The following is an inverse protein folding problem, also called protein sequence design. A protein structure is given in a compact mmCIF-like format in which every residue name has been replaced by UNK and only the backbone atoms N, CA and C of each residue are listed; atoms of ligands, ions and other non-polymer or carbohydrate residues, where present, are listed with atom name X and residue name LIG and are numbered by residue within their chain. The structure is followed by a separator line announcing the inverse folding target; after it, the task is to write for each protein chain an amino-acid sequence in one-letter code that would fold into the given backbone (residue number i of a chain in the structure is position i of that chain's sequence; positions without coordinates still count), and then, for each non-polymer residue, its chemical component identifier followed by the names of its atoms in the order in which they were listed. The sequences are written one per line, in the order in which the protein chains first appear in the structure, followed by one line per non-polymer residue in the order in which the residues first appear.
data_IF_236033475586
#
_entry.id   IF_236033475586
#
_cell.length_a   1.000
_cell.length_b   1.000
_cell.length_c   1.000
_cell.angle_alpha   90.00
_cell.angle_beta   90.00
_cell.angle_gamma   90.00
#
_symmetry.space_group_name_H-M   'P 1'
#
loop_
_entity.id
_entity.type
_entity.pdbx_description
1 polymer ?
#
# COMPACT_ATOMS: atom_id res chain seq x y z
N UNK A 1 -6.66 35.49 -8.44
CA UNK A 1 -7.67 34.36 -9.39
C UNK A 1 -6.78 33.80 -10.01
N UNK A 2 -6.04 34.14 -10.99
CA UNK A 2 -5.16 33.21 -12.22
C UNK A 2 -4.54 31.93 -11.50
N UNK A 3 -3.68 32.14 -10.47
CA UNK A 3 -3.37 30.49 -9.55
C UNK A 3 -4.20 30.07 -9.19
N UNK A 4 -5.57 30.51 -8.83
CA UNK A 4 -6.76 30.12 -8.05
C UNK A 4 -7.80 28.82 -8.95
N UNK A 5 -7.72 29.72 -10.23
CA UNK A 5 -8.20 28.63 -11.68
C UNK A 5 -7.16 27.90 -12.23
N UNK A 6 -6.35 28.18 -12.05
CA UNK A 6 -5.18 27.50 -12.96
C UNK A 6 -5.44 26.37 -12.33
N UNK A 7 -4.97 26.18 -10.55
CA UNK A 7 -5.10 25.05 -10.03
C UNK A 7 -6.29 24.22 -9.93
N UNK A 8 -7.88 25.01 -9.73
CA UNK A 8 -9.03 24.06 -9.98
C UNK A 8 -8.88 23.38 -11.60
N UNK A 9 -8.46 24.14 -12.29
CA UNK A 9 -8.33 23.39 -13.32
C UNK A 9 -7.19 22.26 -13.81
N UNK A 10 -6.51 22.21 -13.28
CA UNK A 10 -5.08 21.38 -13.07
C UNK A 10 -5.44 20.15 -12.15
N UNK A 11 -6.82 20.19 -11.10
CA UNK A 11 -7.14 19.75 -10.38
C UNK A 11 -8.58 18.51 -11.01
N UNK A 12 -8.91 19.50 -12.21
CA UNK A 12 -10.38 19.18 -13.00
C UNK A 12 -10.41 19.79 -14.05
N UNK A 13 -9.80 19.42 -14.62
CA UNK A 13 -10.02 19.85 -16.41
C UNK A 13 -11.24 19.58 -16.45
N UNK A 14 -11.31 20.25 -17.96
CA UNK A 14 -12.90 20.38 -18.20
C UNK A 14 -14.06 21.12 -17.20
N UNK A 15 -14.17 22.16 -16.57
CA UNK A 15 -14.80 22.38 -15.97
C UNK A 15 -15.70 23.74 -16.43
N UNK A 16 -16.64 23.64 -16.67
CA UNK A 16 -17.61 25.11 -17.08
C UNK A 16 -17.23 26.60 -15.80
N UNK A 17 -17.44 27.29 -16.29
CA UNK A 17 -17.13 28.74 -15.09
C UNK A 17 -18.18 28.15 -14.35
N UNK A 18 -19.07 28.15 -14.07
CA UNK A 18 -19.72 28.22 -12.73
C UNK A 18 -19.32 26.77 -11.88
N UNK A 19 -18.93 25.87 -12.59
CA UNK A 19 -18.06 24.79 -11.34
C UNK A 19 -16.92 24.99 -11.08
N UNK A 20 -15.99 26.15 -11.61
CA UNK A 20 -15.25 26.59 -10.65
C UNK A 20 -15.20 27.72 -10.01
N UNK A 21 -16.49 28.05 -10.01
CA UNK A 21 -17.04 29.42 -9.81
C UNK A 21 -17.21 29.08 -8.04
N UNK A 22 -18.18 27.50 -8.10
CA UNK A 22 -19.07 27.13 -6.93
C UNK A 22 -17.36 26.51 -6.48
N UNK A 23 -16.59 26.02 -7.20
CA UNK A 23 -15.30 25.31 -5.57
C UNK A 23 -14.46 26.46 -5.21
N UNK A 24 -14.04 27.89 -5.87
CA UNK A 24 -13.72 28.99 -5.16
C UNK A 24 -14.68 29.71 -4.43
N UNK A 25 -15.76 29.70 -4.41
CA UNK A 25 -16.59 30.34 -3.56
C UNK A 25 -16.89 31.87 -4.16
N UNK A 26 -16.72 31.51 -5.51
CA UNK A 26 -16.62 33.46 -6.31
C UNK A 26 -17.49 33.63 -7.03
N UNK A 27 -17.87 35.01 -7.80
CA UNK A 27 -18.98 34.57 -8.46
C UNK A 27 -18.59 34.43 -10.21
N UNK A 28 -19.54 33.66 -10.67
CA UNK A 28 -19.31 32.84 -11.98
C UNK A 28 -19.37 33.94 -13.00
N UNK A 29 -19.85 35.39 -12.72
CA UNK A 29 -19.24 36.08 -13.92
C UNK A 29 -18.13 36.62 -13.69
N UNK A 30 -17.44 36.92 -12.49
CA UNK A 30 -16.22 37.23 -12.33
C UNK A 30 -14.91 35.94 -12.99
N UNK A 31 -15.31 34.96 -12.75
CA UNK A 31 -14.69 33.87 -13.41
C UNK A 31 -14.32 33.70 -14.72
N UNK A 32 -15.70 34.36 -15.53
CA UNK A 32 -15.87 33.80 -16.95
C UNK A 32 -15.66 34.95 -17.55
N UNK A 33 -15.72 36.65 -16.91
CA UNK A 33 -15.22 37.30 -17.23
C UNK A 33 -13.39 37.41 -17.57
N UNK A 34 -13.15 36.65 -16.48
CA UNK A 34 -11.68 36.76 -15.89
C UNK A 34 -10.93 35.65 -17.12
N UNK A 35 -11.68 34.62 -17.26
CA UNK A 35 -11.32 32.95 -18.28
C UNK A 35 -11.15 33.59 -19.83
N UNK A 36 -12.31 34.60 -20.22
CA UNK A 36 -12.50 35.22 -21.54
C UNK A 36 -10.93 36.13 -21.97
N UNK A 37 -10.83 36.80 -20.75
CA UNK A 37 -9.54 37.81 -20.99
C UNK A 37 -8.34 37.13 -20.57
N UNK A 38 -8.07 35.83 -20.97
CA UNK A 38 -6.77 35.20 -20.56
C UNK A 38 -7.13 34.35 -21.25
N UNK A 39 -6.95 33.89 -22.36
CA UNK A 39 -7.21 33.03 -23.51
C UNK A 39 -6.34 32.53 -23.86
N UNK A 40 -4.69 33.28 -23.37
CA UNK A 40 -3.15 33.22 -23.62
C UNK A 40 -2.60 31.99 -22.90
N UNK A 41 -3.54 31.72 -21.57
CA UNK A 41 -3.59 30.73 -20.45
C UNK A 41 -4.45 29.95 -20.13
N UNK A 42 -5.84 29.95 -20.40
CA UNK A 42 -6.90 28.85 -20.61
C UNK A 42 -7.25 29.16 -22.13
N UNK A 43 -8.03 27.43 -22.32
CA UNK A 43 -8.56 27.13 -23.60
C UNK A 43 -10.06 26.74 -22.84
N UNK A 44 -11.09 27.24 -23.95
CA UNK A 44 -12.50 26.78 -23.97
C UNK A 44 -12.64 25.88 -24.94
N UNK A 45 -12.92 25.21 -24.64
CA UNK A 45 -13.92 23.62 -25.68
C UNK A 45 -15.11 24.32 -25.86
N UNK A 46 -14.91 24.95 -27.50
CA UNK A 46 -16.66 25.49 -27.88
C UNK A 46 -17.27 24.44 -28.38
N UNK A 47 -17.40 23.31 -27.86
CA UNK A 47 -18.56 22.13 -27.81
C UNK A 47 -19.37 22.41 -26.40
N UNK A 48 -19.04 22.45 -25.47
CA UNK A 48 -19.78 21.40 -24.23
C UNK A 48 -19.31 23.01 -23.17
N UNK A 49 -18.68 24.57 -23.77
CA UNK A 49 -18.21 25.72 -22.97
C UNK A 49 -17.31 25.44 -21.49
N UNK A 50 -16.63 24.27 -21.61
CA UNK A 50 -15.93 23.94 -20.68
C UNK A 50 -13.77 24.32 -20.75
N UNK A 51 -13.58 24.94 -19.70
CA UNK A 51 -12.35 25.71 -19.41
C UNK A 51 -10.66 24.34 -19.11
N UNK A 52 -9.87 24.76 -19.93
CA UNK A 52 -9.12 23.81 -19.87
C UNK A 52 -7.86 24.70 -19.26
N UNK A 53 -6.58 24.60 -18.37
CA UNK A 53 -5.25 25.35 -18.44
C UNK A 53 -4.56 25.24 -20.06
N UNK A 54 -4.27 26.00 -20.95
CA UNK A 54 -3.40 25.87 -22.08
C UNK A 54 -2.35 25.07 -22.19
N UNK A 55 -1.33 25.50 -20.65
CA UNK A 55 -0.21 24.72 -20.38
C UNK A 55 -0.94 24.35 -18.63
N UNK A 56 -1.57 23.29 -18.55
CA UNK A 56 -1.94 22.82 -17.41
C UNK A 56 -0.41 23.15 -16.23
N UNK A 57 -0.14 23.67 -15.28
CA UNK A 57 0.76 24.07 -14.71
C UNK A 57 2.22 23.62 -15.41
N UNK A 58 3.12 24.14 -15.17
CA UNK A 58 4.45 23.65 -15.61
C UNK A 58 5.45 22.78 -14.18
N UNK A 59 4.21 21.94 -13.57
CA UNK A 59 4.93 21.41 -12.91
C UNK A 59 5.20 19.99 -12.98
N UNK A 60 6.33 19.54 -12.36
CA UNK A 60 6.74 18.26 -12.78
C UNK A 60 5.97 17.03 -12.62
N UNK A 61 5.49 16.45 -13.32
CA UNK A 61 4.32 15.52 -13.34
C UNK A 61 5.23 13.93 -13.91
N UNK A 62 4.60 13.26 -12.93
CA UNK A 62 5.24 11.73 -13.08
C UNK A 62 3.72 10.76 -13.20
N UNK A 63 3.84 10.60 -14.66
CA UNK A 63 2.97 9.44 -15.27
C UNK A 63 3.30 7.89 -15.13
N UNK A 64 2.53 7.38 -13.99
CA UNK A 64 3.03 5.91 -14.23
C UNK A 64 1.59 4.89 -14.63
N UNK A 65 1.83 4.29 -15.72
CA UNK A 65 0.54 3.61 -16.42
C UNK A 65 1.10 2.00 -15.69
N UNK A 66 0.16 1.82 -15.18
CA UNK A 66 -0.31 0.38 -15.03
C UNK A 66 -1.22 -0.51 -16.34
N UNK A 67 0.26 -1.40 -16.87
CA UNK A 67 -0.18 -2.74 -17.14
C UNK A 67 -1.81 -3.24 -17.47
N UNK A 68 -2.10 -3.88 -18.80
CA UNK A 68 -3.75 -4.03 -18.37
C UNK A 68 -2.83 -5.99 -17.80
N UNK A 69 -3.89 -7.08 -17.39
CA UNK A 69 -3.57 -8.25 -16.77
C UNK A 69 -3.49 -8.25 -15.26
N UNK A 70 -3.11 -9.19 -14.47
CA UNK A 70 -2.72 -9.06 -12.99
C UNK A 70 -1.17 -8.95 -12.89
N UNK A 71 -1.46 -7.37 -11.77
CA UNK A 71 -0.17 -7.73 -11.26
C UNK A 71 0.24 -8.14 -9.94
N UNK A 72 1.22 -8.52 -9.81
CA UNK A 72 2.05 -8.73 -8.46
C UNK A 72 3.38 -8.01 -8.39
N UNK A 73 3.80 -8.02 -6.75
CA UNK A 73 5.03 -7.40 -6.77
C UNK A 73 6.12 -7.60 -7.38
N UNK A 74 6.37 -7.97 -8.28
CA UNK A 74 7.77 -7.72 -9.09
C UNK A 74 7.41 -7.28 -10.55
N UNK A 75 6.02 -7.22 -11.02
CA UNK A 75 5.38 -6.07 -11.92
C UNK A 75 5.72 -4.77 -11.58
N UNK A 76 5.05 -4.74 -9.77
CA UNK A 76 4.93 -3.49 -9.80
C UNK A 76 6.07 -2.98 -8.87
N UNK A 77 7.06 -3.43 -8.82
CA UNK A 77 8.12 -3.02 -8.45
C UNK A 77 9.21 -2.72 -9.50
N UNK A 78 9.11 -3.80 -10.44
CA UNK A 78 10.26 -3.71 -11.53
C UNK A 78 9.96 -3.26 -13.14
N UNK A 79 8.42 -2.79 -13.00
CA UNK A 79 7.98 -2.31 -14.60
C UNK A 79 6.92 -0.61 -14.18
N UNK A 80 6.17 -1.15 -13.07
CA UNK A 80 4.95 -0.12 -12.86
C UNK A 80 6.06 0.87 -12.02
N UNK A 81 6.77 0.66 -10.76
CA UNK A 81 7.37 1.78 -10.38
C UNK A 81 8.61 2.10 -10.84
N UNK A 82 9.58 1.20 -11.79
CA UNK A 82 11.04 1.12 -12.00
C UNK A 82 11.60 2.52 -12.47
N UNK A 83 12.59 2.80 -11.64
CA UNK A 83 13.35 3.59 -11.53
C UNK A 83 12.68 5.36 -11.08
N UNK A 84 11.58 5.38 -10.52
CA UNK A 84 10.43 6.37 -9.88
C UNK A 84 11.20 6.64 -8.61
N UNK A 85 11.46 8.03 -8.75
CA UNK A 85 11.91 9.08 -7.06
C UNK A 85 10.35 10.11 -7.07
N UNK A 86 9.46 9.88 -6.45
CA UNK A 86 8.14 10.54 -6.61
C UNK A 86 9.13 11.55 -5.65
N UNK A 87 9.87 11.18 -4.75
CA UNK A 87 9.93 12.61 -3.78
C UNK A 87 10.83 13.57 -4.16
N UNK A 88 11.24 13.35 -5.07
CA UNK A 88 12.19 14.66 -5.58
C UNK A 88 11.52 15.54 -6.48
N UNK A 89 11.60 16.48 -6.49
CA UNK A 89 11.09 17.96 -6.89
C UNK A 89 9.94 17.31 -7.84
N UNK A 90 9.29 16.46 -7.10
CA UNK A 90 7.77 16.35 -7.60
C UNK A 90 6.93 16.81 -7.65
N UNK A 91 5.48 17.93 -7.77
CA UNK A 91 4.02 18.66 -7.86
C UNK A 91 3.12 17.61 -7.96
N UNK A 92 3.50 16.77 -8.80
CA UNK A 92 1.84 15.95 -9.24
C UNK A 92 2.90 14.05 -9.79
N UNK A 93 1.76 13.22 -9.25
CA UNK A 93 1.67 11.74 -9.44
C UNK A 93 0.79 11.05 -9.69
N UNK A 94 0.41 10.50 -11.08
CA UNK A 94 -0.55 10.36 -11.89
C UNK A 94 -0.50 8.91 -12.32
N UNK A 95 -1.07 8.22 -11.45
CA UNK A 95 -1.54 6.60 -11.66
C UNK A 95 -2.04 5.93 -12.40
N UNK A 96 -2.57 5.74 -14.19
CA UNK A 96 -3.08 5.29 -14.67
C UNK A 96 -3.14 3.87 -14.96
N UNK A 97 -4.50 3.41 -14.60
CA UNK A 97 -5.01 1.99 -14.62
C UNK A 97 -5.43 1.61 -16.05
N UNK A 98 -4.91 0.95 -16.91
CA UNK A 98 -6.00 0.62 -18.51
C UNK A 98 -6.27 -0.25 -18.10
N UNK A 99 -7.18 -0.48 -19.20
CA UNK A 99 -8.16 -1.96 -19.20
C UNK A 99 -8.47 -3.05 -18.87
N UNK A 100 -8.82 -3.34 -17.84
CA UNK A 100 -8.63 -4.89 -17.12
C UNK A 100 -6.87 -5.53 -16.56
N UNK A 101 -6.75 -4.01 -15.91
CA UNK A 101 -5.73 -4.00 -14.37
C UNK A 101 -6.31 -5.09 -13.38
N UNK A 102 -5.66 -5.64 -12.89
CA UNK A 102 -6.33 -6.52 -11.87
C UNK A 102 -5.02 -6.06 -10.91
N UNK A 103 -4.76 -5.96 -9.46
CA UNK A 103 -4.29 -5.86 -8.93
C UNK A 103 -3.88 -7.18 -7.54
N UNK A 104 -2.75 -7.86 -7.05
CA UNK A 104 -2.86 -8.86 -5.88
C UNK A 104 -3.14 -7.42 -5.04
N UNK A 105 -3.43 -8.25 -3.55
CA UNK A 105 -3.92 -7.83 -2.28
C UNK A 105 -2.70 -6.92 -2.04
N UNK A 106 -1.20 -7.70 -1.92
CA UNK A 106 0.27 -7.31 -1.76
C UNK A 106 -0.15 -5.81 -2.52
N UNK A 107 -0.13 -6.08 -3.97
CA UNK A 107 0.21 -4.53 -4.45
C UNK A 107 -0.74 -3.37 -4.25
N UNK A 108 -1.76 -3.90 -3.91
CA UNK A 108 -2.92 -3.00 -3.25
C UNK A 108 -2.60 -2.21 -1.53
N UNK A 109 -1.72 -3.28 -1.08
CA UNK A 109 -1.42 -2.49 0.29
C UNK A 109 -0.03 -1.91 0.35
N UNK A 110 0.50 -2.05 -0.77
CA UNK A 110 1.77 -1.27 -1.16
C UNK A 110 1.49 0.30 -1.57
N UNK A 111 0.61 -0.14 -2.48
CA UNK A 111 -0.21 1.16 -3.55
C UNK A 111 -0.91 1.64 -2.61
N UNK A 112 -1.50 1.62 -1.69
CA UNK A 112 -2.30 2.28 -0.63
C UNK A 112 -0.77 3.00 0.27
N UNK A 113 -0.30 2.69 0.79
CA UNK A 113 1.64 2.79 1.90
C UNK A 113 1.62 4.21 0.76
N UNK A 114 2.30 3.51 -0.72
CA UNK A 114 2.98 4.92 -1.57
C UNK A 114 1.73 6.24 -1.78
N UNK A 115 1.13 5.80 -1.82
CA UNK A 115 -0.10 7.17 -2.55
C UNK A 115 -0.93 7.97 -1.33
N UNK A 116 -0.60 7.50 0.04
CA UNK A 116 -1.09 8.02 0.92
C UNK A 116 0.08 8.89 1.21
N UNK A 117 1.00 8.10 1.33
CA UNK A 117 2.91 9.35 2.12
C UNK A 117 3.44 10.14 0.87
N UNK A 118 2.96 10.19 -0.25
CA UNK A 118 2.65 11.07 -1.60
C UNK A 118 2.03 12.34 -0.69
N UNK A 119 1.09 11.78 -1.01
CA UNK A 119 -0.20 12.93 -0.67
C UNK A 119 0.51 13.55 0.98
N UNK A 120 0.74 13.24 1.75
CA UNK A 120 1.17 13.69 3.09
C UNK A 120 2.62 13.82 2.69
N UNK A 121 2.96 14.16 1.61
CA UNK A 121 4.17 14.82 1.48
C UNK A 121 3.63 16.21 0.93
N UNK A 122 3.08 15.88 0.61
CA UNK A 122 2.27 17.59 -0.19
C UNK A 122 1.96 17.27 -1.64
N UNK A 123 2.73 16.12 -2.25
CA UNK A 123 2.53 16.08 -3.86
C UNK A 123 1.22 15.37 -3.95
N UNK A 124 1.00 16.27 -5.12
CA UNK A 124 -0.59 15.85 -5.55
C UNK A 124 -0.72 14.30 -6.10
N UNK A 125 -1.76 13.55 -5.99
CA UNK A 125 -1.87 12.18 -6.09
C UNK A 125 -3.11 12.62 -7.02
N UNK A 126 -3.44 11.58 -8.08
CA UNK A 126 -4.30 11.36 -9.20
C UNK A 126 -3.99 10.02 -9.38
N UNK A 127 -5.18 8.81 -9.02
CA UNK A 127 -5.64 7.31 -9.39
C UNK A 127 -6.49 7.60 -10.21
N UNK A 128 -6.10 6.98 -11.43
CA UNK A 128 -7.05 7.23 -12.57
C UNK A 128 -7.52 5.87 -13.32
N UNK A 129 -8.62 5.26 -12.70
CA UNK A 129 -9.43 4.10 -13.02
C UNK A 129 -10.57 4.46 -13.74
N UNK A 130 -10.54 5.41 -14.93
CA UNK A 130 -11.57 5.70 -15.72
C UNK A 130 -11.73 4.59 -16.97
N UNK A 131 -10.51 4.02 -16.93
CA UNK A 131 -10.62 2.93 -18.09
C UNK A 131 -10.88 1.61 -17.38
N UNK A 132 -10.91 1.51 -16.13
CA UNK A 132 -10.99 0.34 -15.53
C UNK A 132 -11.70 -0.29 -14.55
N UNK A 133 -12.87 0.12 -15.17
CA UNK A 133 -14.09 -0.18 -14.21
C UNK A 133 -14.44 -1.42 -13.01
N UNK A 134 -13.27 -2.25 -13.37
CA UNK A 134 -13.41 -3.50 -12.74
C UNK A 134 -12.65 -3.62 -11.63
N UNK A 135 -11.63 -2.30 -11.90
CA UNK A 135 -10.72 -2.42 -10.68
C UNK A 135 -10.95 -1.25 -9.60
N UNK A 136 -11.71 -0.73 -10.08
CA UNK A 136 -12.51 0.70 -9.48
C UNK A 136 -13.63 -0.02 -8.49
N UNK A 137 -14.43 -1.21 -9.18
CA UNK A 137 -15.75 -1.57 -8.08
C UNK A 137 -14.58 -2.71 -6.97
N UNK A 138 -13.83 -3.66 -7.87
CA UNK A 138 -13.04 -4.46 -6.80
C UNK A 138 -12.71 -3.71 -5.77
N UNK A 139 -11.81 -2.58 -6.02
CA UNK A 139 -10.86 -1.67 -4.86
C UNK A 139 -11.89 -1.04 -3.65
N UNK A 140 -13.33 -0.49 -4.53
CA UNK A 140 -14.25 -0.85 -3.15
C UNK A 140 -14.08 -1.42 -2.33
N UNK A 141 -14.53 -2.95 -3.24
CA UNK A 141 -15.38 -3.83 -2.05
C UNK A 141 -14.25 -4.42 -1.30
N UNK A 142 -12.77 -4.31 -1.47
CA UNK A 142 -11.58 -4.40 -0.82
C UNK A 142 -11.37 -3.36 0.41
N UNK A 143 -12.07 -2.34 0.29
CA UNK A 143 -11.42 -1.04 1.48
C UNK A 143 -10.10 -0.43 0.60
N UNK A 144 -9.76 -0.19 -0.74
CA UNK A 144 -8.91 0.71 -0.47
C UNK A 144 -9.10 2.06 -0.62
N UNK A 145 -10.63 2.65 -0.91
CA UNK A 145 -11.04 3.57 -0.61
C UNK A 145 -11.05 4.28 0.46
N UNK A 146 -11.41 3.24 1.72
CA UNK A 146 -11.75 3.94 3.20
C UNK A 146 -9.99 3.99 3.61
N UNK A 147 -9.15 3.39 3.40
CA UNK A 147 -7.52 3.80 3.27
C UNK A 147 -6.83 4.70 2.92
N UNK A 148 -7.81 5.21 1.60
CA UNK A 148 -6.97 6.59 0.62
C UNK A 148 -7.08 7.90 1.56
N UNK A 149 -6.30 8.35 2.11
CA UNK A 149 -6.64 10.01 2.17
C UNK A 149 -7.21 10.83 1.30
N UNK A 150 -8.45 12.09 1.62
CA UNK A 150 -9.21 12.37 0.86
C UNK A 150 -8.53 13.40 0.14
N UNK A 151 -7.36 14.02 0.55
CA UNK A 151 -7.08 14.63 -0.62
C UNK A 151 -6.10 14.29 -2.00
N UNK A 152 -6.01 12.22 -2.08
CA UNK A 152 -6.10 11.42 -3.68
C UNK A 152 -7.62 12.13 -4.54
N UNK A 153 -6.95 12.26 -5.31
CA UNK A 153 -7.83 12.63 -6.13
C UNK A 153 -8.29 11.16 -7.16
N UNK A 154 -9.37 11.03 -7.68
CA UNK A 154 -9.56 9.85 -7.69
C UNK A 154 -10.36 9.31 -8.91
N UNK A 155 -10.35 8.85 -10.67
CA UNK A 155 -11.10 8.82 -11.23
C UNK A 155 -11.74 7.49 -11.98
N UNK A 156 -12.94 7.09 -12.14
CA UNK A 156 -13.53 8.16 -11.70
C UNK A 156 -14.31 8.37 -10.44
N UNK A 157 -15.08 9.38 -9.96
CA UNK A 157 -14.95 10.10 -8.46
C UNK A 157 -15.03 8.49 -7.33
N UNK A 158 -14.45 9.05 -6.81
CA UNK A 158 -14.84 7.70 -5.53
C UNK A 158 -16.07 7.56 -4.91
N UNK A 159 -16.14 6.05 -5.19
CA UNK A 159 -17.56 5.55 -4.18
C UNK A 159 -18.24 6.46 -3.60
N UNK A 160 -19.58 6.69 -3.49
CA UNK A 160 -20.35 7.44 -2.54
C UNK A 160 -20.40 6.24 -1.09
N UNK A 161 -20.48 5.70 -1.29
CA UNK A 161 -20.18 4.37 -0.27
C UNK A 161 -19.11 3.66 -0.09
N UNK A 162 -19.04 2.93 0.66
CA UNK A 162 -17.90 2.04 1.11
C UNK A 162 -18.55 0.34 0.95
N UNK A 163 -18.06 -0.11 -0.23
CA UNK A 163 -18.86 -1.67 -0.28
C UNK A 163 -18.33 -2.49 0.75
N UNK A 164 -16.98 -2.32 0.60
CA UNK A 164 -16.08 -3.20 2.03
C UNK A 164 -16.83 -2.99 3.16
N UNK A 165 -17.42 -1.62 3.73
CA UNK A 165 -18.35 -1.65 5.08
C UNK A 165 -19.67 -2.37 4.75
N UNK A 166 -20.27 -2.14 3.77
CA UNK A 166 -21.72 -2.76 3.68
C UNK A 166 -21.69 -3.73 3.47
N UNK A 167 -21.13 -5.06 3.01
CA UNK A 167 -20.39 -6.39 2.93
C UNK A 167 -19.41 -6.78 3.63
N UNK A 168 -18.95 -6.42 4.84
CA UNK A 168 -17.87 -6.86 5.64
C UNK A 168 -18.42 -7.67 6.11
N UNK A 169 -17.18 -8.64 5.77
CA UNK A 169 -17.67 -10.19 6.66
C UNK A 169 -18.76 -11.24 5.56
N UNK A 170 -18.92 -10.76 4.43
CA UNK A 170 -20.49 -11.61 3.90
C UNK A 170 -19.22 -12.40 2.85
N UNK A 171 -18.13 -12.44 2.83
CA UNK A 171 -17.57 -13.30 1.93
C UNK A 171 -15.58 -13.80 2.49
N UNK A 172 -16.30 -15.09 2.65
CA UNK A 172 -15.32 -16.59 2.83
C UNK A 172 -13.73 -15.74 2.32
N UNK A 173 -13.70 -15.19 0.91
CA UNK A 173 -12.66 -15.96 0.05
C UNK A 173 -12.12 -14.13 0.39
N UNK A 174 -12.15 -13.21 1.26
CA UNK A 174 -11.92 -11.73 1.20
C UNK A 174 -12.05 -11.24 2.65
N UNK A 175 -11.27 -11.32 3.20
CA UNK A 175 -11.34 -9.83 4.62
C UNK A 175 -10.35 -8.62 3.84
N UNK A 176 -11.70 -7.61 4.15
CA UNK A 176 -11.34 -6.15 3.48
C UNK A 176 -10.38 -5.79 4.45
N UNK A 177 -9.63 -4.59 4.15
CA UNK A 177 -8.21 -3.87 4.62
C UNK A 177 -9.55 -2.83 6.14
N UNK A 178 -8.69 -3.58 7.23
CA UNK A 178 -8.90 -3.42 8.60
C UNK A 178 -7.99 -2.66 8.91
N UNK A 179 -8.33 -1.77 9.92
CA UNK A 179 -7.33 -0.66 10.76
C UNK A 179 -6.65 -1.56 11.71
N UNK A 180 -5.12 -1.16 11.97
CA UNK A 180 -4.81 -1.61 12.84
C UNK A 180 -4.24 -0.46 13.92
N UNK A 181 -5.55 -0.57 14.89
CA UNK A 181 -5.67 0.64 16.13
C UNK A 181 -4.37 0.49 17.05
N UNK A 182 -3.45 1.29 17.20
CA UNK A 182 -2.28 0.92 18.26
C UNK A 182 -3.06 0.90 19.63
N UNK A 183 -4.27 1.50 19.86
CA UNK A 183 -5.16 1.64 21.46
C UNK A 183 -5.59 1.04 21.70
N UNK A 184 -6.01 0.00 20.67
CA UNK A 184 -7.22 -1.45 20.47
C UNK A 184 -6.09 -2.84 20.58
N UNK A 185 -6.61 -3.79 21.20
CA UNK A 185 -6.29 -5.38 20.85
C UNK A 185 -6.63 -5.50 19.58
N UNK A 186 -6.98 -5.10 18.42
CA UNK A 186 -7.59 -5.40 17.38
C UNK A 186 -8.56 -6.70 17.51
N UNK A 187 -9.08 -7.52 18.21
CA UNK A 187 -9.72 -8.92 18.62
C UNK A 187 -10.35 -8.86 17.20
N UNK A 188 -11.30 -7.83 16.91
CA UNK A 188 -12.35 -8.35 15.36
C UNK A 188 -11.71 -8.22 14.30
N UNK A 189 -10.49 -8.18 14.01
CA UNK A 189 -9.71 -8.12 12.83
C UNK A 189 -8.81 -9.29 12.91
N UNK A 190 -8.11 -9.49 13.97
CA UNK A 190 -7.46 -10.79 14.70
C UNK A 190 -8.19 -11.54 14.05
N UNK A 191 -9.82 -12.07 14.15
CA UNK A 191 -10.59 -12.80 14.37
C UNK A 191 -11.04 -13.41 12.70
N UNK A 192 -11.32 -12.16 12.08
CA UNK A 192 -11.70 -11.96 10.92
C UNK A 192 -10.98 -12.67 10.11
N UNK A 193 -9.70 -12.83 9.71
CA UNK A 193 -8.45 -13.17 9.63
C UNK A 193 -8.09 -13.98 9.89
N UNK A 194 -7.86 -14.80 10.77
CA UNK A 194 -8.07 -16.36 11.18
C UNK A 194 -9.10 -16.99 11.00
N UNK A 195 -10.54 -16.74 11.19
CA UNK A 195 -11.59 -17.52 10.44
C UNK A 195 -11.42 -17.06 9.15
N UNK A 196 -11.50 -16.74 8.01
CA UNK A 196 -11.44 -16.47 6.34
C UNK A 196 -10.33 -17.89 6.31
N UNK A 197 -8.76 -17.46 7.03
CA UNK A 197 -7.80 -18.51 7.00
C UNK A 197 -8.20 -19.68 7.04
N UNK A 198 -8.92 -19.73 8.30
CA UNK A 198 -9.24 -21.52 8.55
C UNK A 198 -10.09 -22.11 7.80
N UNK A 199 -11.27 -21.33 6.90
CA UNK A 199 -12.11 -21.62 6.36
C UNK A 199 -11.63 -21.92 4.87
N UNK A 200 -10.91 -21.41 4.67
CA UNK A 200 -9.70 -21.69 3.01
C UNK A 200 -8.61 -22.87 3.06
N UNK A 201 -8.34 -23.71 4.22
CA UNK A 201 -7.14 -24.41 4.60
C UNK A 201 -8.23 -25.48 5.38
N UNK A 202 -7.27 -25.86 6.66
CA UNK A 202 -8.30 -26.17 7.57
C UNK A 202 -7.78 -26.15 9.51
N UNK A 203 -8.58 -26.78 9.91
CA UNK A 203 -8.25 -26.86 11.31
C UNK A 203 -7.17 -26.81 12.15
N UNK A 204 -6.24 -27.49 11.53
CA UNK A 204 -5.42 -28.18 11.60
C UNK A 204 -4.03 -26.45 12.09
N UNK A 205 -4.25 -25.55 11.19
CA UNK A 205 -3.81 -24.48 11.06
C UNK A 205 -4.07 -23.36 12.07
N UNK A 206 -5.22 -23.71 12.81
CA UNK A 206 -5.68 -22.43 13.56
C UNK A 206 -4.89 -21.71 14.76
N UNK A 207 -4.28 -22.20 15.37
CA UNK A 207 -3.34 -21.96 16.46
C UNK A 207 -2.33 -21.53 15.71
N UNK A 208 -1.96 -21.80 14.91
CA UNK A 208 -0.83 -21.01 13.81
C UNK A 208 -0.91 -19.27 13.31
N UNK A 209 -2.09 -20.01 12.46
CA UNK A 209 -2.92 -18.57 12.02
C UNK A 209 -2.96 -17.09 13.14
N UNK A 210 -3.88 -17.74 14.50
CA UNK A 210 -3.90 -17.14 15.88
C UNK A 210 -2.48 -16.09 15.96
N UNK A 211 -1.29 -17.10 16.03
CA UNK A 211 -0.06 -16.74 16.81
C UNK A 211 0.32 -15.60 16.01
N UNK A 212 0.31 -16.18 14.56
CA UNK A 212 0.93 -15.07 13.12
C UNK A 212 0.36 -14.04 13.25
N UNK A 213 -0.85 -13.90 13.21
CA UNK A 213 -2.09 -12.64 12.61
C UNK A 213 -2.04 -11.75 14.65
N UNK A 214 -2.05 -12.50 15.25
CA UNK A 214 -1.83 -11.56 16.83
C UNK A 214 -0.25 -10.94 17.16
N UNK A 215 0.49 -11.21 16.30
CA UNK A 215 2.18 -10.75 16.48
C UNK A 215 2.18 -9.88 15.49
N UNK A 216 1.94 -10.04 14.44
CA UNK A 216 2.36 -8.64 13.59
C UNK A 216 0.66 -7.52 13.26
N UNK A 217 -0.01 -7.87 14.12
CA UNK A 217 -0.63 -6.85 14.48
C UNK A 217 -0.27 -6.24 15.50
N UNK A 218 0.06 -6.93 16.68
CA UNK A 218 0.86 -6.47 17.71
C UNK A 218 2.44 -5.14 16.92
N UNK A 219 3.17 -5.71 16.26
CA UNK A 219 4.00 -5.10 15.77
C UNK A 219 3.30 -3.94 15.36
N UNK A 220 2.71 -3.88 14.59
CA UNK A 220 2.29 -2.67 13.86
C UNK A 220 1.47 -1.56 15.71
N UNK A 221 0.71 -2.29 16.00
CA UNK A 221 -0.24 -1.47 16.66
C UNK A 221 1.30 -0.82 17.91
N UNK A 222 1.94 -1.39 18.30
CA UNK A 222 3.51 -1.20 19.23
C UNK A 222 4.17 -0.23 18.93
N UNK A 223 3.97 -0.03 17.18
CA UNK A 223 5.47 0.46 16.74
C UNK A 223 5.52 1.18 15.85
N UNK A 224 3.78 1.78 15.04
CA UNK A 224 3.91 2.30 14.00
C UNK A 224 4.62 3.33 13.87
N UNK A 225 4.22 4.00 15.32
CA UNK A 225 4.59 6.03 15.08
C UNK A 225 4.25 6.65 14.79
N UNK A 226 3.35 6.40 13.35
CA UNK A 226 3.07 7.13 11.83
C UNK A 226 1.39 7.60 12.23
N UNK A 227 1.25 9.24 11.13
CA UNK A 227 0.51 9.59 11.58
C UNK A 227 -1.27 8.38 10.35
N UNK A 228 -0.22 7.90 9.98
CA UNK A 228 -1.09 6.61 8.50
C UNK A 228 -0.86 5.83 9.41
N UNK A 229 -2.85 5.15 9.30
CA UNK A 229 -3.50 3.63 10.20
C UNK A 229 -2.34 2.41 9.63
N UNK A 230 -1.94 1.72 9.94
CA UNK A 230 -1.64 0.28 9.65
C UNK A 230 -2.98 -0.28 9.33
N UNK A 231 -2.91 -1.40 8.54
CA UNK A 231 -3.93 -1.87 8.06
C UNK A 231 -3.30 -3.52 7.81
N UNK A 232 -4.55 -4.02 8.02
CA UNK A 232 -4.20 -5.52 7.20
C UNK A 232 -5.70 -6.46 6.51
N UNK A 233 -5.39 -7.29 5.70
CA UNK A 233 -6.23 -8.15 4.82
C UNK A 233 -6.09 -9.33 4.20
N UNK A 234 -6.66 -10.35 3.84
CA UNK A 234 -6.83 -11.28 3.15
C UNK A 234 -7.73 -11.82 1.97
N UNK A 235 -6.53 -12.39 1.04
CA UNK A 235 -7.45 -12.97 0.00
C UNK A 235 -7.25 -14.00 -0.42
N UNK A 236 -8.09 -15.07 -1.04
CA UNK A 236 -8.24 -16.52 -1.77
C UNK A 236 -8.16 -16.20 -3.06
N UNK A 237 -7.19 -16.34 -3.43
CA UNK A 237 -7.09 -16.69 -4.91
C UNK A 237 -7.14 -17.98 -5.62
N UNK A 238 -8.11 -18.50 -7.00
CA UNK A 238 -8.35 -19.42 -7.68
C UNK A 238 -7.72 -19.17 -9.01
N UNK A 239 -6.80 -19.16 -9.10
CA UNK A 239 -6.13 -19.05 -11.05
C UNK A 239 -6.52 -20.27 -11.49
N UNK A 240 -7.07 -19.96 -12.98
CA UNK A 240 -7.27 -21.19 -13.84
C UNK A 240 -5.97 -21.63 -13.93
N UNK A 241 -5.57 -22.74 -13.74
CA UNK A 241 -4.02 -23.93 -14.02
C UNK A 241 -3.06 -23.28 -13.36
N UNK A 242 -3.79 -22.83 -12.20
CA UNK A 242 -2.47 -22.49 -11.07
C UNK A 242 -2.69 -22.99 -9.93
N UNK A 243 -2.08 -23.49 -9.10
CA UNK A 243 -2.48 -23.73 -7.55
C UNK A 243 -3.61 -22.40 -6.57
N UNK A 244 -4.25 -22.94 -5.87
CA UNK A 244 -5.13 -21.68 -5.27
C UNK A 244 -4.13 -21.53 -4.01
N UNK A 245 -4.04 -19.91 -3.75
CA UNK A 245 -3.30 -19.30 -2.76
C UNK A 245 -4.55 -18.51 -2.06
N UNK A 246 -3.43 -18.18 -0.95
CA UNK A 246 -4.12 -17.21 0.21
C UNK A 246 -3.03 -15.87 0.69
N UNK A 247 -3.54 -14.85 -0.29
CA UNK A 247 -2.60 -13.57 0.19
C UNK A 247 -3.27 -12.80 1.46
N UNK A 248 -2.24 -12.91 2.73
CA UNK A 248 -2.62 -12.24 3.83
C UNK A 248 -1.45 -11.46 3.56
N UNK A 249 -2.23 -10.12 3.81
CA UNK A 249 -1.12 -8.31 3.94
C UNK A 249 -1.62 -8.05 5.00
N UNK A 250 -0.06 -7.20 5.68
CA UNK A 250 0.28 -6.27 7.06
C UNK A 250 0.88 -5.19 6.47
N UNK A 251 0.52 -3.89 7.02
CA UNK A 251 0.81 -2.74 6.18
C UNK A 251 1.11 -1.98 6.75
N UNK A 252 2.72 -1.06 7.26
CA UNK A 252 2.14 -0.16 8.21
C UNK A 252 3.39 0.87 7.33
N UNK A 253 3.01 2.26 7.65
CA UNK A 253 3.28 3.14 7.02
C UNK A 253 4.50 4.00 8.08
N UNK A 254 5.37 3.32 9.40
CA UNK A 254 5.85 3.12 10.35
C UNK A 254 7.31 3.75 10.44
N UNK A 255 8.11 3.61 11.21
CA UNK A 255 9.33 3.68 11.33
C UNK A 255 10.16 2.68 10.43
N UNK A 256 9.38 1.23 10.39
CA UNK A 256 9.70 -0.22 10.18
C UNK A 256 10.42 -0.69 11.39
N UNK A 257 10.32 -2.10 10.54
CA UNK A 257 10.69 -3.20 11.79
C UNK A 257 12.01 -2.97 11.92
N UNK A 258 13.28 -2.71 11.09
CA UNK A 258 14.55 -2.32 10.66
C UNK A 258 15.26 -1.07 11.67
N UNK A 259 14.53 0.11 11.39
CA UNK A 259 14.55 1.37 12.12
C UNK A 259 14.65 1.02 13.74
N UNK A 260 13.07 0.48 14.22
CA UNK A 260 12.75 0.45 15.30
C UNK A 260 13.50 -0.29 15.94
N UNK A 261 14.26 -1.42 15.58
CA UNK A 261 15.37 -2.46 16.25
C UNK A 261 16.74 -1.52 16.54
N UNK A 262 17.45 -1.16 15.54
CA UNK A 262 18.60 -0.11 15.78
C UNK A 262 18.58 0.77 16.78
N UNK A 263 17.61 1.15 17.79
CA UNK A 263 17.25 2.19 18.65
C UNK A 263 17.55 1.29 20.18
N UNK A 264 17.55 -0.42 19.66
CA UNK A 264 17.84 -0.83 21.33
C UNK A 264 18.75 -2.05 20.54
N UNK A 265 19.37 -2.09 19.45
CA UNK A 265 20.31 -3.18 18.88
C UNK A 265 21.50 -3.48 20.08
N UNK A 266 22.19 -2.13 19.74
CA UNK A 266 23.16 -2.36 20.65
C UNK A 266 23.41 -2.46 22.14
N UNK A 267 22.46 -2.40 22.85
CA UNK A 267 21.95 -2.64 23.82
C UNK A 267 21.82 -4.14 23.88
N UNK A 268 20.90 -4.88 23.36
CA UNK A 268 20.04 -6.27 23.34
C UNK A 268 20.53 -7.02 22.48
N UNK A 269 21.64 -6.80 21.72
CA UNK A 269 22.13 -7.58 20.46
C UNK A 269 23.66 -7.22 19.91
N UNK A 270 24.58 -7.00 21.07
CA UNK A 270 25.52 -6.15 21.06
C UNK A 270 26.48 -6.77 19.57
N UNK A 271 26.47 -7.73 19.61
CA UNK A 271 26.94 -8.92 18.32
C UNK A 271 26.20 -8.65 17.24
N UNK A 272 25.38 -8.45 16.80
CA UNK A 272 24.10 -7.93 15.79
C UNK A 272 24.67 -6.84 15.44
N UNK A 273 24.66 -5.63 16.43
CA UNK A 273 25.10 -4.58 16.06
C UNK A 273 26.38 -4.45 15.46
N UNK A 274 27.00 -4.92 16.20
CA UNK A 274 28.70 -4.99 15.62
C UNK A 274 28.24 -5.79 13.83
N UNK A 275 28.32 -6.32 14.24
CA UNK A 275 27.74 -7.30 12.68
C UNK A 275 27.20 -6.65 11.48
N UNK A 276 26.09 -5.46 12.03
CA UNK A 276 25.29 -4.92 10.96
C UNK A 276 25.43 -3.09 11.36
N UNK A 277 26.57 -2.80 11.31
CA UNK A 277 26.52 -1.42 11.73
C UNK A 277 25.68 -0.78 10.81
N UNK A 278 25.01 0.68 11.46
CA UNK A 278 24.37 1.28 10.45
C UNK A 278 25.03 2.25 9.88
N UNK A 279 23.48 2.65 8.83
CA UNK A 279 24.04 3.44 7.64
C UNK A 279 24.87 3.09 6.03
N UNK A 280 24.69 1.53 6.11
CA UNK A 280 24.82 0.51 5.14
C UNK A 280 23.43 -0.30 4.86
N UNK A 281 23.33 -0.02 3.22
CA UNK A 281 21.79 -0.83 3.40
C UNK A 281 22.11 -2.12 3.12
N UNK A 282 23.38 -2.97 2.87
CA UNK A 282 23.73 -4.25 3.00
C UNK A 282 23.56 -4.31 4.43
N UNK A 283 23.79 -3.57 5.59
CA UNK A 283 23.26 -3.90 6.96
C UNK A 283 21.88 -4.03 7.39
N UNK A 284 21.29 -3.69 6.52
CA UNK A 284 19.74 -3.41 7.17
C UNK A 284 19.23 -4.61 6.41
N UNK A 285 19.61 -4.78 4.89
CA UNK A 285 19.13 -6.41 4.47
C UNK A 285 20.03 -6.97 5.55
N UNK A 286 20.76 -7.30 5.70
CA UNK A 286 21.50 -8.03 6.39
C UNK A 286 20.90 -8.78 7.72
N UNK A 287 20.36 -7.71 8.61
CA UNK A 287 20.01 -7.04 9.94
C UNK A 287 17.98 -7.62 9.39
N UNK A 288 17.61 -7.36 8.25
CA UNK A 288 16.10 -7.66 8.06
C UNK A 288 16.26 -9.68 7.60
N UNK A 289 17.37 -9.65 7.51
CA UNK A 289 17.24 -11.34 6.53
C UNK A 289 17.43 -11.69 8.28
N UNK A 290 18.32 -11.57 8.97
CA UNK A 290 18.36 -12.20 10.46
C UNK A 290 17.18 -12.33 11.16
N UNK A 291 16.61 -11.01 11.48
CA UNK A 291 15.20 -10.86 11.84
C UNK A 291 13.78 -11.92 11.40
N UNK A 292 13.51 -11.76 9.65
CA UNK A 292 13.01 -12.91 9.54
C UNK A 292 12.81 -13.97 9.17
N UNK A 293 14.33 -14.54 9.36
CA UNK A 293 14.72 -16.14 9.44
C UNK A 293 14.65 -16.84 10.27
N UNK A 294 15.57 -16.08 11.24
CA UNK A 294 15.71 -17.00 12.86
C UNK A 294 14.84 -16.39 13.91
N UNK A 295 14.26 -15.33 13.78
CA UNK A 295 13.35 -14.65 14.53
C UNK A 295 13.94 -14.26 15.99
N UNK A 296 12.83 -14.36 17.35
CA UNK A 296 13.53 -14.15 18.08
C UNK A 296 14.56 -12.73 18.63
N UNK A 297 14.40 -11.96 17.59
CA UNK A 297 15.24 -10.79 17.57
C UNK A 297 13.85 -9.41 17.92
N UNK A 298 14.20 -8.85 18.56
CA UNK A 298 13.10 -7.88 18.78
C UNK A 298 13.55 -6.71 19.85
N UNK A 299 13.16 -5.74 19.77
CA UNK A 299 13.55 -4.29 20.39
C UNK A 299 13.72 -4.41 21.59
N UNK A 300 12.95 -5.46 22.44
CA UNK A 300 13.13 -5.60 23.60
C UNK A 300 14.05 -6.53 24.30
N UNK A 301 14.54 -7.07 23.74
CA UNK A 301 15.94 -8.03 24.01
C UNK A 301 15.29 -9.30 24.07
N UNK A 302 16.36 -10.52 24.15
CA UNK A 302 15.97 -12.23 24.14
C UNK A 302 15.22 -12.47 25.53
N UNK A 303 15.23 -11.74 26.53
CA UNK A 303 14.41 -11.93 28.06
C UNK A 303 13.12 -11.62 27.78
N UNK A 304 12.44 -10.65 27.01
CA UNK A 304 10.96 -10.38 27.06
C UNK A 304 10.31 -11.51 26.63
N UNK A 305 10.58 -12.63 26.15
CA UNK A 305 9.49 -13.84 25.66
C UNK A 305 9.43 -12.88 24.33
N UNK A 306 9.42 -11.73 23.91
CA UNK A 306 8.73 -11.70 22.56
C UNK A 306 9.78 -11.98 21.10
N UNK A 307 9.45 -11.58 20.01
CA UNK A 307 9.73 -12.08 18.76
C UNK A 307 9.96 -14.03 18.67
N UNK A 308 9.49 -14.33 19.31
CA UNK A 308 8.78 -15.75 18.62
C UNK A 308 7.79 -15.98 17.88
N UNK A 309 6.77 -14.74 17.38
CA UNK A 309 5.82 -14.35 16.46
C UNK A 309 6.73 -14.55 15.09
N UNK A 310 8.04 -13.74 14.70
CA UNK A 310 8.75 -14.15 13.53
C UNK A 310 9.19 -15.70 13.34
N UNK A 311 9.91 -15.80 14.58
CA UNK A 311 10.16 -17.72 14.62
C UNK A 311 9.15 -18.53 13.96
N UNK A 312 8.44 -18.37 14.83
CA UNK A 312 7.25 -19.29 14.71
C UNK A 312 6.21 -18.98 13.16
N UNK A 313 6.60 -17.87 13.06
CA UNK A 313 6.08 -17.50 11.41
C UNK A 313 6.86 -17.89 10.81
N UNK A 314 8.40 -18.44 10.70
CA UNK A 314 9.00 -19.15 9.96
C UNK A 314 8.70 -20.87 9.64
N UNK A 315 8.91 -21.07 11.19
CA UNK A 315 8.75 -22.27 11.86
C UNK A 315 7.51 -22.78 10.87
N UNK A 316 6.38 -22.15 10.69
CA UNK A 316 5.19 -22.11 10.50
C UNK A 316 4.58 -21.95 8.86
N UNK A 317 5.46 -21.12 8.44
CA UNK A 317 5.02 -21.00 7.01
C UNK A 317 6.33 -21.83 5.96
N UNK A 318 7.27 -22.58 7.24
CA UNK A 318 7.30 -24.14 6.73
C UNK A 318 6.85 -24.99 6.75
N UNK A 319 5.59 -25.24 7.42
CA UNK A 319 4.88 -26.76 7.29
C UNK A 319 3.74 -25.97 5.83
N UNK A 320 4.10 -24.78 5.38
CA UNK A 320 3.59 -24.76 4.07
C UNK A 320 4.38 -24.48 3.50
N UNK A 321 3.89 -24.65 1.81
CA UNK A 321 4.35 -24.12 0.81
C UNK A 321 3.76 -22.49 0.67
N UNK A 322 5.22 -21.45 0.94
CA UNK A 322 4.74 -20.21 1.38
C UNK A 322 5.76 -19.42 0.85
N UNK A 323 5.25 -18.39 0.37
CA UNK A 323 6.00 -17.18 -0.38
C UNK A 323 5.94 -15.62 0.98
N UNK A 324 6.57 -15.68 1.29
CA UNK A 324 6.90 -14.04 2.25
C UNK A 324 7.94 -13.32 1.79
N UNK A 325 6.81 -12.25 1.31
CA UNK A 325 7.27 -10.95 0.64
C UNK A 325 7.15 -9.66 2.08
N UNK A 326 8.97 -9.08 1.82
CA UNK A 326 9.29 -8.08 3.10
C UNK A 326 9.47 -6.96 2.23
N UNK A 327 8.34 -5.63 2.08
CA UNK A 327 8.69 -4.50 1.15
C UNK A 327 9.37 -3.98 2.91
N UNK A 328 10.64 -3.30 2.48
CA UNK A 328 11.26 -2.35 3.26
C UNK A 328 11.26 -0.95 2.50
N UNK A 329 12.21 0.18 3.09
CA UNK A 329 12.13 1.45 2.23
C UNK A 329 12.67 1.55 1.22
N UNK A 330 13.33 0.87 0.57
CA UNK A 330 14.14 0.57 -0.77
C UNK A 330 14.82 -0.75 -1.43
N UNK A 331 13.78 -1.78 -0.69
CA UNK A 331 14.34 -2.58 -0.96
C UNK A 331 13.82 -3.94 0.10
N UNK A 332 13.29 -4.96 -0.91
CA UNK A 332 12.05 -5.96 -0.84
C UNK A 332 12.79 -7.36 -0.43
N UNK A 333 13.03 -8.26 0.34
CA UNK A 333 13.10 -9.79 0.83
C UNK A 333 11.90 -10.76 0.25
N UNK A 334 12.37 -11.29 -0.60
CA UNK A 334 10.95 -12.53 -0.69
C UNK A 334 11.90 -14.01 0.18
N UNK A 335 11.24 -14.92 0.78
CA UNK A 335 11.31 -16.11 1.35
C UNK A 335 10.95 -16.69 0.80
N UNK A 336 11.43 -17.99 0.03
CA UNK A 336 10.69 -19.20 -0.49
C UNK A 336 10.38 -20.42 0.73
N UNK A 337 9.38 -20.62 1.19
CA UNK A 337 9.43 -22.22 1.89
C UNK A 337 8.43 -23.34 1.15
N UNK A 338 9.19 -24.45 0.95
CA UNK A 338 8.63 -25.21 0.58
C UNK A 338 8.95 -26.34 1.38
N UNK A 339 7.48 -27.51 1.56
CA UNK A 339 7.41 -28.94 2.25
C UNK A 339 8.85 -28.49 3.84
N UNK A 340 8.36 -27.71 4.34
CA UNK A 340 9.17 -27.34 5.81
C UNK A 340 10.46 -26.66 5.82
N UNK A 341 10.58 -26.25 4.92
CA UNK A 341 12.13 -25.47 4.38
C UNK A 341 12.36 -24.55 3.82
N UNK A 342 13.13 -23.45 4.07
CA UNK A 342 13.65 -22.25 3.23
C UNK A 342 14.36 -22.84 2.06
N UNK A 343 13.79 -22.46 0.94
CA UNK A 343 14.42 -22.92 -0.22
C UNK A 343 14.92 -21.73 -0.95
N UNK A 344 14.92 -20.72 -1.13
CA UNK A 344 15.47 -19.55 -1.81
C UNK A 344 15.12 -18.67 -0.76
N UNK A 345 15.84 -17.34 -0.81
CA UNK A 345 15.95 -16.28 -0.31
C UNK A 345 16.18 -15.27 -1.45
N UNK A 346 15.22 -14.48 -2.00
CA UNK A 346 15.73 -13.63 -3.60
C UNK A 346 15.25 -12.09 -2.45
N UNK A 347 16.34 -11.24 -3.12
CA UNK A 347 16.18 -9.85 -2.58
C UNK A 347 16.54 -8.46 -3.51
N UNK A 348 15.80 -8.08 -3.48
CA UNK A 348 15.06 -6.72 -5.17
C UNK A 348 15.59 -5.51 -4.16
N UNK A 349 16.54 -5.06 -5.16
CA UNK A 349 17.45 -3.58 -4.14
C UNK A 349 16.91 -2.29 -5.32
N UNK A 350 17.53 -1.16 -4.71
CA UNK A 350 17.18 0.10 -5.87
C UNK A 350 15.57 0.42 -5.49
N UNK A 351 14.63 -0.45 -5.03
CA UNK A 351 13.32 0.30 -5.03
C UNK A 351 13.23 1.25 -5.03
N UNK A 352 12.04 2.05 -5.56
CA UNK A 352 11.06 2.88 -5.21
C UNK A 352 10.84 3.26 -3.70
N UNK A 353 11.24 4.77 -2.81
CA UNK A 353 11.04 4.87 -1.61
C UNK A 353 9.63 4.64 -1.17
N UNK A 354 9.36 3.64 -0.30
CA UNK A 354 8.06 3.33 0.42
C UNK A 354 8.57 3.36 1.80
N UNK A 355 8.26 4.51 2.89
CA UNK A 355 8.52 3.94 3.97
C UNK A 355 7.61 3.10 5.09
N UNK A 356 8.22 2.19 5.58
CA UNK A 356 7.87 1.54 6.56
C UNK A 356 8.11 0.06 6.42
N UNK A 357 7.08 -0.49 6.92
CA UNK A 357 7.16 -2.36 6.38
C UNK A 357 5.79 -2.61 5.85
N UNK A 358 5.95 -3.42 4.83
CA UNK A 358 4.54 -3.93 4.11
C UNK A 358 5.23 -5.95 3.74
N UNK A 359 4.57 -6.42 4.51
CA UNK A 359 4.87 -7.68 4.05
C UNK A 359 3.41 -8.37 3.54
N UNK A 360 3.59 -9.48 2.90
CA UNK A 360 2.10 -10.18 2.24
C UNK A 360 2.76 -11.83 2.61
N UNK A 361 1.96 -12.35 3.50
CA UNK A 361 2.18 -14.31 3.38
C UNK A 361 1.26 -14.81 2.06
N UNK A 362 2.00 -15.30 1.33
CA UNK A 362 1.52 -15.70 0.02
C UNK A 362 1.20 -17.74 0.40
N UNK A 363 0.34 -17.86 0.90
CA UNK A 363 -0.08 -19.58 1.48
C UNK A 363 -0.51 -20.05 -0.11
N UNK A 364 0.30 -20.86 -0.58
CA UNK A 364 -0.02 -22.27 -1.57
C UNK A 364 -0.94 -23.23 -0.96
N UNK A 365 -2.09 -23.19 -1.39
CA UNK A 365 -2.85 -24.89 -0.90
C UNK A 365 -2.89 -25.36 -2.13
N UNK A 366 -2.87 -26.89 -1.44
CA UNK A 366 -3.37 -28.10 -2.09
C UNK A 366 -4.31 -28.51 -2.32
#
# INVERSE_FOLDING_TARGET
MRESIASVLDVRPNLKGSEIAAILGWNKKEINSFLAQHSDVYIRDESDFTWNNKNPLNVKEIKIDFPSGWIDAEVYENKVLAGCDFFKDTARVSFIFKKNTKLLLEVIARFISLINQLNDYGIKVVVDLDNCSGAHSYLNRNGFFDFTNKGIIVLPKRPTYSTAQQFKGNCQSLVEFGEICPQSENKQLKSDLRTSFIAQTSSEYANVATLFFAEFIGNVSDHSESKLKGFAGLQLYSPPNSKQHIQAVISDSGRGVVATLRTTLKHNYPDLYKKYPEGQEESDIGLALEVFSKGRITRFGKSSGRGLGFKSTTDNASRFDANLSIRLNNFSIQLIYRKGELISEDILRNLTYIHGTHICFDFIID
#
